data_IF_344201327259
#
_entry.id   IF_344201327259
#
_cell.length_a   1.000
_cell.length_b   1.000
_cell.length_c   1.000
_cell.angle_alpha   90.00
_cell.angle_beta   90.00
_cell.angle_gamma   90.00
#
_symmetry.space_group_name_H-M   'P 1'
#
loop_
_entity.id
_entity.type
_entity.pdbx_description
1 polymer ?
#
# COMPACT_ATOMS: atom_id res chain seq x y z
N UNK A 1 11.75 -7.10 -19.35
CA UNK A 1 11.74 -7.21 -17.86
C UNK A 1 12.88 -6.88 -17.39
N UNK A 2 13.79 -7.09 -17.70
CA UNK A 2 15.37 -6.97 -16.71
C UNK A 2 15.35 -5.53 -17.04
N UNK A 3 15.46 -4.24 -18.02
CA UNK A 3 15.21 -3.50 -18.06
C UNK A 3 14.48 -2.20 -17.26
N UNK A 4 13.01 -2.71 -16.80
CA UNK A 4 12.29 -1.72 -16.23
C UNK A 4 12.61 -1.23 -14.70
N UNK A 5 13.42 -2.13 -13.78
CA UNK A 5 14.06 -1.93 -12.49
C UNK A 5 15.28 -1.58 -12.83
N UNK A 6 16.11 -1.37 -13.08
CA UNK A 6 17.94 -1.02 -13.23
C UNK A 6 17.71 -0.61 -11.87
N UNK A 7 17.35 0.40 -11.38
CA UNK A 7 18.16 1.00 -9.76
C UNK A 7 16.56 0.83 -9.13
N UNK A 8 16.79 0.66 -8.03
CA UNK A 8 15.61 0.44 -6.73
C UNK A 8 16.17 1.32 -5.49
N UNK A 9 15.23 1.70 -5.03
CA UNK A 9 15.93 2.70 -3.37
C UNK A 9 14.77 2.25 -2.60
N UNK A 10 15.11 1.46 -1.61
CA UNK A 10 14.63 1.05 -0.60
C UNK A 10 15.03 1.95 0.63
N UNK A 11 14.14 2.65 1.52
CA UNK A 11 13.93 3.10 2.67
C UNK A 11 12.89 2.37 3.56
N UNK A 12 13.56 1.70 4.79
CA UNK A 12 12.87 1.31 5.86
C UNK A 12 14.13 1.19 7.15
N UNK A 13 13.46 1.56 8.29
CA UNK A 13 14.31 1.71 9.68
C UNK A 13 14.21 0.16 10.31
N UNK A 14 13.26 -0.43 10.11
CA UNK A 14 12.95 -1.75 10.72
C UNK A 14 14.06 -2.82 10.36
N UNK A 15 13.81 -3.92 11.55
CA UNK A 15 14.20 -5.25 11.28
C UNK A 15 13.49 -6.57 11.10
N UNK A 16 13.87 -7.25 11.05
CA UNK A 16 13.19 -8.37 10.74
C UNK A 16 13.17 -9.16 11.97
N UNK A 17 11.67 -9.41 12.17
CA UNK A 17 10.72 -9.87 13.59
C UNK A 17 10.24 -11.37 13.00
N UNK A 18 9.77 -11.87 13.92
CA UNK A 18 9.65 -13.27 14.06
C UNK A 18 8.24 -13.36 13.60
N UNK A 19 7.89 -12.29 13.41
CA UNK A 19 5.68 -12.18 13.61
C UNK A 19 5.61 -11.55 11.94
N UNK A 20 7.21 -11.19 11.36
CA UNK A 20 7.09 -10.88 9.83
C UNK A 20 7.33 -11.95 8.67
N UNK A 21 7.83 -13.10 9.24
CA UNK A 21 8.51 -14.14 8.36
C UNK A 21 7.36 -14.92 7.96
N UNK A 22 6.11 -15.13 8.62
CA UNK A 22 4.98 -15.82 7.79
C UNK A 22 4.57 -15.13 6.67
N UNK A 23 4.70 -13.32 6.15
CA UNK A 23 4.38 -12.84 5.32
C UNK A 23 5.17 -12.07 4.77
N UNK A 24 6.54 -12.29 5.09
CA UNK A 24 7.49 -11.61 3.98
C UNK A 24 8.32 -12.56 3.13
N UNK A 25 9.25 -11.89 2.48
CA UNK A 25 9.77 -12.89 1.33
C UNK A 25 11.24 -12.98 2.04
N UNK A 26 11.72 -12.67 3.11
CA UNK A 26 12.62 -12.86 3.73
C UNK A 26 12.27 -14.00 5.18
N UNK A 27 13.46 -15.61 4.84
CA UNK A 27 13.31 -16.27 6.00
C UNK A 27 13.28 -16.10 7.30
N UNK A 28 13.38 -17.21 8.49
CA UNK A 28 14.60 -17.31 9.46
C UNK A 28 15.63 -16.70 10.00
N UNK A 29 16.22 -16.85 8.85
CA UNK A 29 17.65 -16.37 8.17
C UNK A 29 18.39 -15.09 8.16
N UNK A 30 17.20 -14.49 8.46
CA UNK A 30 17.18 -12.82 8.07
C UNK A 30 16.92 -12.48 9.65
N UNK A 31 16.74 -13.15 10.59
CA UNK A 31 15.93 -12.20 11.79
C UNK A 31 17.11 -11.67 12.52
N UNK A 32 16.50 -10.31 12.79
CA UNK A 32 17.54 -9.53 13.12
C UNK A 32 17.97 -8.43 12.19
N UNK A 33 17.99 -8.60 11.04
CA UNK A 33 18.66 -7.64 10.21
C UNK A 33 17.42 -6.85 9.31
N UNK A 34 18.11 -6.03 8.93
CA UNK A 34 17.84 -4.49 8.77
C UNK A 34 16.32 -4.76 7.75
N UNK A 35 15.27 -4.68 7.27
CA UNK A 35 14.52 -5.24 6.52
C UNK A 35 15.44 -4.50 5.11
N UNK A 36 15.67 -3.11 5.01
CA UNK A 36 16.46 -3.30 3.30
C UNK A 36 16.99 -3.74 2.83
N UNK A 37 18.16 -4.31 3.70
CA UNK A 37 19.12 -5.24 3.60
C UNK A 37 18.97 -6.08 3.53
N UNK A 38 17.82 -7.10 4.21
CA UNK A 38 17.84 -8.46 3.67
C UNK A 38 16.66 -8.34 2.22
N UNK A 39 16.14 -7.44 2.26
CA UNK A 39 15.35 -7.58 0.75
C UNK A 39 16.15 -7.07 -0.41
N UNK A 40 17.14 -6.40 -0.20
CA UNK A 40 18.44 -6.07 -1.30
C UNK A 40 19.38 -7.60 -1.58
N UNK A 41 19.21 -8.20 -0.66
CA UNK A 41 19.92 -9.96 -1.30
C UNK A 41 19.41 -10.21 -1.90
N UNK A 42 17.75 -10.42 -0.92
CA UNK A 42 17.10 -11.10 -2.08
C UNK A 42 16.54 -10.69 -3.80
N UNK A 43 16.58 -9.81 -3.91
CA UNK A 43 16.40 -8.82 -5.26
C UNK A 43 17.91 -9.26 -6.27
N UNK A 44 19.07 -8.89 -5.48
CA UNK A 44 20.27 -9.13 -6.07
C UNK A 44 20.51 -10.97 -6.16
N UNK A 45 19.54 -11.80 -5.51
CA UNK A 45 20.15 -13.04 -5.71
C UNK A 45 18.69 -13.26 -6.66
N UNK A 46 17.93 -12.61 -7.38
CA UNK A 46 17.11 -13.21 -8.87
C UNK A 46 17.74 -12.27 -9.65
N UNK A 47 18.15 -11.08 -9.58
CA UNK A 47 18.55 -10.20 -10.38
C UNK A 47 20.10 -9.38 -10.21
N UNK A 48 21.27 -10.41 -10.33
CA UNK A 48 22.32 -9.79 -9.87
C UNK A 48 22.70 -8.73 -10.70
N UNK A 49 22.43 -8.20 -11.41
CA UNK A 49 22.58 -6.91 -12.45
C UNK A 49 21.39 -5.73 -11.60
N UNK A 50 20.75 -5.78 -10.62
CA UNK A 50 20.04 -4.62 -10.33
C UNK A 50 20.93 -3.74 -9.83
N UNK A 51 20.71 -2.56 -9.41
CA UNK A 51 21.45 -1.65 -8.77
C UNK A 51 20.28 -1.24 -7.64
N UNK A 52 20.55 -1.29 -6.41
CA UNK A 52 19.77 -1.68 -5.35
C UNK A 52 20.35 -0.38 -4.39
N UNK A 53 19.95 0.86 -4.16
CA UNK A 53 20.64 1.53 -2.60
C UNK A 53 19.30 0.79 -1.28
N UNK A 54 20.12 1.48 -0.55
CA UNK A 54 18.90 1.25 1.15
C UNK A 54 19.45 2.62 1.87
N UNK A 55 18.41 2.44 2.66
CA UNK A 55 18.24 4.10 3.81
C UNK A 55 17.78 3.30 4.41
N UNK A 56 18.35 2.82 5.83
CA UNK A 56 17.93 2.29 7.15
C UNK A 56 17.41 3.66 8.13
N UNK A 57 16.80 4.30 7.66
CA UNK A 57 16.03 5.55 8.00
C UNK A 57 14.84 5.81 8.24
N UNK A 58 13.93 6.25 9.27
CA UNK A 58 12.88 7.15 9.42
C UNK A 58 12.66 8.36 8.29
N UNK A 59 11.87 8.01 7.54
CA UNK A 59 11.47 9.08 6.41
C UNK A 59 11.11 10.38 6.97
N UNK A 60 10.32 10.38 8.05
CA UNK A 60 9.74 11.44 8.65
C UNK A 60 10.45 12.20 9.74
N UNK A 61 11.91 12.02 9.89
CA UNK A 61 12.99 12.66 10.47
C UNK A 61 13.78 12.81 9.17
N UNK A 62 13.68 12.69 8.13
CA UNK A 62 14.47 12.72 7.37
C UNK A 62 14.11 13.10 6.05
N UNK A 63 13.35 13.82 6.12
CA UNK A 63 12.07 14.20 4.99
C UNK A 63 13.36 15.05 3.63
N UNK A 64 14.16 15.47 3.61
CA UNK A 64 15.61 15.57 2.65
C UNK A 64 16.16 15.22 1.48
N UNK A 65 15.91 13.73 2.85
CA UNK A 65 16.58 12.52 1.93
C UNK A 65 15.14 12.01 1.35
N UNK A 66 14.61 11.93 1.91
CA UNK A 66 12.77 11.37 1.57
C UNK A 66 12.33 12.31 -0.09
N UNK A 67 12.65 13.27 0.03
CA UNK A 67 12.49 14.57 -1.15
C UNK A 67 12.86 14.03 -2.34
N UNK A 68 14.22 14.07 -2.46
CA UNK A 68 15.95 13.68 -2.87
C UNK A 68 14.95 12.22 -3.94
N UNK A 69 15.54 11.37 -2.75
CA UNK A 69 14.74 9.79 -3.41
C UNK A 69 13.53 9.95 -4.21
N UNK A 70 12.41 10.77 -3.72
CA UNK A 70 11.19 10.88 -5.10
C UNK A 70 11.53 11.66 -5.88
N UNK A 71 12.25 12.50 -5.73
CA UNK A 71 13.05 13.56 -7.38
C UNK A 71 13.75 12.57 -8.41
N UNK A 72 14.64 11.67 -8.01
CA UNK A 72 15.07 10.50 -8.49
C UNK A 72 14.77 9.87 -8.65
N UNK A 73 13.48 9.41 -8.60
CA UNK A 73 12.25 7.82 -9.08
C UNK A 73 11.33 8.10 -10.20
N UNK A 74 11.35 7.50 -11.32
CA UNK A 74 9.96 7.25 -11.62
C UNK A 74 8.71 6.51 -11.22
N UNK A 75 8.85 6.18 -10.12
CA UNK A 75 8.03 6.26 -9.48
C UNK A 75 8.06 5.62 -8.01
N UNK A 76 7.28 6.17 -7.34
CA UNK A 76 7.32 5.71 -5.91
C UNK A 76 6.63 4.91 -5.26
N UNK A 77 6.85 4.00 -4.78
CA UNK A 77 5.78 3.13 -4.39
C UNK A 77 5.41 2.93 -2.47
N UNK A 78 4.53 3.43 -2.08
CA UNK A 78 4.42 3.74 -0.48
C UNK A 78 3.50 2.50 0.15
N UNK A 79 4.50 1.23 0.53
CA UNK A 79 3.98 0.14 1.03
C UNK A 79 4.12 0.43 3.05
N UNK A 80 3.85 1.58 3.59
CA UNK A 80 4.13 2.18 4.50
C UNK A 80 2.78 1.93 5.44
N UNK A 81 2.53 1.41 6.54
CA UNK A 81 1.35 1.79 7.53
C UNK A 81 1.04 2.78 8.19
N UNK A 82 2.00 3.24 8.35
CA UNK A 82 1.67 4.88 8.95
C UNK A 82 1.45 6.15 8.50
N UNK A 83 0.49 6.48 8.95
CA UNK A 83 -0.06 7.49 8.06
C UNK A 83 0.98 9.01 7.79
N UNK A 84 1.78 9.01 8.84
CA UNK A 84 2.67 10.39 8.73
C UNK A 84 3.29 9.61 7.55
N UNK A 85 4.09 9.09 7.31
CA UNK A 85 4.65 8.73 6.43
C UNK A 85 4.02 8.62 4.70
N UNK A 86 3.03 8.51 4.70
CA UNK A 86 2.06 8.45 3.46
C UNK A 86 1.67 10.10 3.09
N UNK A 87 1.53 11.15 4.29
CA UNK A 87 1.20 12.10 4.14
C UNK A 87 2.53 12.77 3.75
N UNK A 88 3.91 12.72 3.59
CA UNK A 88 5.06 12.94 3.49
C UNK A 88 5.94 12.66 2.22
N UNK A 89 5.04 11.66 1.83
CA UNK A 89 5.59 10.93 0.57
C UNK A 89 4.44 11.16 -0.75
N UNK A 90 3.25 11.56 -0.23
CA UNK A 90 2.38 11.87 -0.54
C UNK A 90 2.54 13.94 -0.68
N UNK A 91 3.22 14.53 -0.35
CA UNK A 91 3.89 15.88 0.20
C UNK A 91 4.44 16.35 -0.98
N UNK A 92 5.50 15.11 -0.94
CA UNK A 92 7.06 15.10 -2.22
C UNK A 92 5.96 14.55 -3.79
N UNK A 93 5.37 13.90 -3.85
CA UNK A 93 4.73 13.31 -5.26
C UNK A 93 4.12 14.44 -5.64
N UNK A 94 3.63 15.45 -4.91
CA UNK A 94 2.49 16.30 -5.55
C UNK A 94 3.21 17.63 -5.99
N UNK A 95 4.13 17.53 -4.86
CA UNK A 95 5.57 18.87 -4.84
C UNK A 95 6.18 18.68 -6.12
N UNK A 96 6.44 17.65 -6.54
CA UNK A 96 7.63 17.15 -7.60
C UNK A 96 6.76 16.82 -9.15
N UNK A 97 5.31 16.98 -9.04
CA UNK A 97 4.91 16.06 -10.02
C UNK A 97 5.05 14.59 -10.46
N UNK A 98 5.41 13.96 -9.52
CA UNK A 98 5.79 12.40 -9.81
C UNK A 98 4.47 11.50 -9.15
N UNK A 99 4.78 10.14 -10.18
CA UNK A 99 3.79 9.20 -10.06
C UNK A 99 3.97 8.40 -8.74
N UNK A 100 2.95 8.59 -7.75
CA UNK A 100 3.19 6.89 -7.00
C UNK A 100 2.25 6.03 -6.22
N UNK A 101 2.14 4.97 -6.05
CA UNK A 101 0.98 4.12 -5.61
C UNK A 101 1.33 3.95 -4.14
N UNK A 102 -0.04 4.02 -3.57
CA UNK A 102 -0.36 3.48 -2.22
C UNK A 102 -0.99 2.36 -2.15
N UNK A 103 -0.18 1.24 -1.12
CA UNK A 103 -0.97 0.18 -0.63
C UNK A 103 -0.72 0.16 0.49
N UNK A 104 -2.41 -0.77 0.48
CA UNK A 104 -2.82 -1.17 2.66
C UNK A 104 -3.42 -2.62 2.09
N UNK A 105 -2.96 -3.56 2.91
CA UNK A 105 -4.06 -4.71 3.67
C UNK A 105 -5.02 -3.63 4.74
N UNK A 106 -5.86 -4.04 4.83
CA UNK A 106 -6.91 -3.50 6.29
C UNK A 106 -6.23 -5.27 7.14
N UNK A 107 -7.22 -5.17 8.46
CA UNK A 107 -6.94 -5.78 9.50
C UNK A 107 -6.66 -7.08 9.30
N UNK A 108 -6.67 -7.86 9.50
CA UNK A 108 -6.64 -9.33 8.93
C UNK A 108 -6.54 -9.62 7.41
N UNK A 109 -6.24 -8.55 6.56
CA UNK A 109 -6.24 -9.12 5.02
C UNK A 109 -7.69 -9.02 4.80
N UNK A 110 -8.49 -8.76 5.46
CA UNK A 110 -10.04 -9.01 5.34
C UNK A 110 -10.10 -8.39 3.69
N UNK A 111 -9.27 -7.31 3.19
CA UNK A 111 -9.49 -6.67 1.98
C UNK A 111 -8.08 -5.79 1.98
N UNK A 112 -8.15 -4.80 0.79
CA UNK A 112 -6.74 -3.72 0.77
C UNK A 112 -7.34 -2.92 0.03
N UNK A 113 -6.00 -2.57 -0.12
CA UNK A 113 -6.44 -0.64 -1.24
C UNK A 113 -5.32 -0.49 -2.06
N UNK A 114 -5.63 0.31 -3.07
CA UNK A 114 -4.07 0.92 -3.62
C UNK A 114 -4.78 2.28 -4.30
N UNK A 115 -4.08 3.30 -4.16
CA UNK A 115 -4.50 4.63 -4.23
C UNK A 115 -3.24 4.77 -5.51
N UNK A 116 -3.72 5.23 -6.93
CA UNK A 116 -2.61 5.74 -7.65
C UNK A 116 -2.55 7.29 -7.68
N UNK A 117 -1.98 7.91 -7.53
CA UNK A 117 -1.71 9.22 -7.18
C UNK A 117 -0.59 9.52 -8.35
N UNK A 118 -0.95 10.90 -8.77
CA UNK A 118 -0.68 10.90 -10.72
C UNK A 118 -0.84 12.36 -10.66
N UNK A 119 0.57 13.47 -11.35
CA UNK A 119 0.30 14.89 -11.56
C UNK A 119 -1.06 15.20 -12.26
N UNK A 120 -1.71 16.37 -11.76
CA UNK A 120 -2.87 16.71 -11.64
C UNK A 120 -4.51 15.85 -11.62
N UNK A 121 -4.23 14.30 -10.77
CA UNK A 121 -5.09 13.37 -10.27
C UNK A 121 -5.33 13.99 -9.46
N UNK A 122 -6.38 13.02 -8.22
CA UNK A 122 -6.56 12.90 -7.05
C UNK A 122 -5.08 12.55 -6.13
N UNK A 123 -4.86 13.26 -5.08
CA UNK A 123 -3.67 12.69 -4.37
C UNK A 123 -4.21 12.06 -2.91
N UNK A 124 -3.15 11.42 -2.13
CA UNK A 124 -3.84 10.76 -0.50
C UNK A 124 -4.52 11.54 0.28
N UNK A 125 -4.07 12.86 0.06
CA UNK A 125 -5.30 14.04 0.54
C UNK A 125 -6.65 13.48 0.44
N UNK A 126 -6.68 13.78 -0.99
CA UNK A 126 -7.87 14.16 -1.78
C UNK A 126 -9.19 12.60 -0.95
N UNK A 127 -7.95 11.43 -1.41
CA UNK A 127 -8.39 9.98 -0.35
C UNK A 127 -8.62 10.03 1.13
N UNK A 128 -8.70 10.41 1.65
CA UNK A 128 -8.19 10.34 3.24
C UNK A 128 -9.44 11.30 3.36
N UNK A 129 -9.34 12.71 2.88
CA UNK A 129 -10.62 13.82 2.96
C UNK A 129 -12.00 13.15 2.57
N UNK A 130 -11.89 11.96 2.20
CA UNK A 130 -13.23 11.20 1.57
C UNK A 130 -13.99 10.63 2.56
N UNK A 131 -15.17 10.48 3.11
CA UNK A 131 -15.57 9.88 4.41
C UNK A 131 -15.48 8.19 3.85
N UNK A 132 -15.64 8.01 2.66
CA UNK A 132 -15.33 6.42 1.93
C UNK A 132 -13.94 6.00 3.07
N UNK A 133 -12.77 6.89 2.89
CA UNK A 133 -11.48 6.22 3.59
C UNK A 133 -11.98 5.94 5.34
N UNK A 134 -12.45 6.83 5.88
CA UNK A 134 -12.66 6.84 7.56
C UNK A 134 -13.42 5.96 7.98
N UNK A 135 -14.05 5.12 7.27
CA UNK A 135 -14.83 3.94 7.74
C UNK A 135 -13.82 2.78 8.14
N UNK A 136 -12.29 2.70 8.08
CA UNK A 136 -11.55 1.65 8.25
C UNK A 136 -10.35 1.97 9.11
N UNK A 137 -10.73 2.67 10.02
CA UNK A 137 -9.55 3.36 11.34
C UNK A 137 -8.94 1.98 12.37
N UNK A 138 -7.99 1.66 11.98
CA UNK A 138 -7.33 0.39 12.75
C UNK A 138 -8.15 0.47 14.47
N UNK A 139 -7.77 1.51 14.61
CA UNK A 139 -8.57 1.79 16.35
C UNK A 139 -10.16 1.33 16.39
N UNK A 140 -10.73 1.11 15.30
CA UNK A 140 -12.00 1.06 15.19
C UNK A 140 -12.27 -0.63 15.36
N UNK A 141 -10.97 -1.54 14.91
CA UNK A 141 -11.30 -3.03 14.76
C UNK A 141 -10.97 -3.51 16.12
N UNK A 142 -9.71 -2.49 17.23
CA UNK A 142 -9.41 -3.16 18.21
C UNK A 142 -10.58 -2.56 19.65
N UNK A 143 -11.36 -1.85 18.98
CA UNK A 143 -12.45 -1.65 20.02
C UNK A 143 -13.42 -1.82 19.79
N UNK A 144 -13.85 -2.71 18.67
CA UNK A 144 -14.93 -3.78 17.99
C UNK A 144 -14.62 -5.32 18.19
N UNK A 145 -12.99 -5.43 18.57
CA UNK A 145 -12.80 -6.71 19.04
C UNK A 145 -13.14 -7.08 20.51
N UNK A 146 -12.45 -5.91 21.19
CA UNK A 146 -13.22 -5.26 22.86
C UNK A 146 -14.35 -5.77 23.31
N UNK A 147 -15.39 -4.72 22.34
CA UNK A 147 -16.76 -5.08 22.43
C UNK A 147 -17.35 -6.13 22.50
N UNK A 148 -16.77 -7.26 21.37
CA UNK A 148 -16.99 -8.32 21.28
C UNK A 148 -16.25 -9.23 22.10
N UNK A 149 -15.86 -9.24 23.02
CA UNK A 149 -15.29 -9.76 24.51
C UNK A 149 -14.04 -10.66 23.41
N UNK A 150 -13.64 -10.30 22.37
CA UNK A 150 -12.38 -11.07 21.74
C UNK A 150 -11.38 -10.96 22.60
N UNK A 151 -11.17 -9.58 22.21
CA UNK A 151 -9.90 -9.22 23.21
C UNK A 151 -10.15 -9.28 24.47
N UNK A 152 -9.54 -9.11 25.72
CA UNK A 152 -10.14 -9.21 26.89
C UNK A 152 -9.11 -7.20 27.60
N UNK A 153 -10.19 -6.72 28.49
CA UNK A 153 -10.32 -5.52 28.82
C UNK A 153 -8.17 -5.06 29.36
N UNK A 154 -7.86 -6.32 29.49
CA UNK A 154 -6.95 -5.68 30.44
C UNK A 154 -5.17 -6.25 29.31
N UNK A 155 -5.79 -6.47 28.37
CA UNK A 155 -4.65 -6.66 27.65
C UNK A 155 -4.54 -5.05 26.62
N UNK A 156 -3.18 -5.04 26.94
CA UNK A 156 -2.46 -3.99 26.01
C UNK A 156 -3.61 -3.41 24.65
N UNK A 157 -3.16 -2.39 24.34
CA UNK A 157 -3.66 -1.77 22.86
C UNK A 157 -2.30 -2.29 22.04
N UNK A 158 -1.07 -2.38 22.20
CA UNK A 158 -0.10 -3.17 21.48
C UNK A 158 -0.16 -4.30 21.10
N UNK A 159 -0.33 -5.12 22.64
CA UNK A 159 -0.79 -6.72 22.10
C UNK A 159 -2.07 -6.64 21.31
N UNK A 160 -3.16 -5.70 22.05
CA UNK A 160 -4.25 -6.31 20.73
C UNK A 160 -4.34 -6.03 19.44
N UNK A 161 -3.26 -4.98 19.47
CA UNK A 161 -2.74 -4.44 17.88
C UNK A 161 -2.09 -5.59 17.28
N UNK A 162 -1.43 -6.68 17.67
CA UNK A 162 -0.63 -7.90 17.56
C UNK A 162 -1.83 -8.76 17.46
N UNK A 163 -2.34 -8.74 18.00
CA UNK A 163 -3.30 -10.51 17.85
C UNK A 163 -4.32 -10.17 17.27
N UNK A 164 -4.97 -8.93 16.58
CA UNK A 164 -5.73 -8.68 15.30
C UNK A 164 -5.27 -8.54 14.03
N UNK A 165 -3.87 -7.84 13.92
CA UNK A 165 -3.31 -7.95 12.46
C UNK A 165 -2.90 -9.04 12.36
N UNK A 166 -3.20 -9.89 11.80
CA UNK A 166 -2.27 -11.04 11.54
C UNK A 166 -2.99 -11.87 9.92
N UNK A 167 -2.76 -10.83 9.14
CA UNK A 167 -3.18 -11.68 7.52
C UNK A 167 -2.30 -12.63 7.25
N UNK A 168 -2.95 -13.47 6.68
CA UNK A 168 -1.74 -14.63 5.58
C UNK A 168 -1.67 -14.02 4.61
N UNK A 169 -0.33 -14.36 4.44
CA UNK A 169 0.34 -14.14 2.83
C UNK A 169 -0.16 -14.34 1.89
N UNK A 170 -1.66 -15.36 2.04
CA UNK A 170 -1.90 -15.55 0.79
C UNK A 170 -3.81 -14.44 -0.07
N UNK A 171 -3.86 -14.33 1.78
CA UNK A 171 -5.17 -12.75 1.80
C UNK A 171 -4.43 -11.44 1.42
N UNK A 172 -2.60 -11.18 1.58
CA UNK A 172 -2.06 -10.00 1.01
C UNK A 172 -1.45 -10.21 -0.21
N UNK A 173 -1.41 -11.35 -1.27
CA UNK A 173 -0.37 -11.26 -2.05
C UNK A 173 -1.30 -10.95 -3.61
N UNK A 174 -2.71 -11.07 -3.35
CA UNK A 174 -3.00 -10.24 -4.67
C UNK A 174 -3.26 -8.81 -4.37
N UNK A 175 -2.80 -7.75 -3.40
CA UNK A 175 -2.55 -6.27 -3.31
C UNK A 175 -1.62 -6.55 -4.01
N UNK A 176 -0.11 -6.98 -3.52
CA UNK A 176 1.21 -6.95 -3.85
C UNK A 176 1.08 -7.26 -5.34
N UNK A 177 0.16 -8.27 -5.95
CA UNK A 177 0.26 -8.58 -7.30
C UNK A 177 -0.46 -7.59 -7.75
N UNK A 178 -1.02 -6.67 -7.84
CA UNK A 178 -2.12 -5.63 -8.14
C UNK A 178 -1.00 -4.44 -8.36
N UNK A 179 -0.35 -4.10 -6.68
CA UNK A 179 0.52 -3.35 -6.81
C UNK A 179 1.79 -3.01 -8.44
N UNK A 180 2.12 -4.15 -8.08
CA UNK A 180 3.05 -4.92 -9.33
C UNK A 180 2.96 -4.54 -10.36
N UNK A 181 1.60 -4.79 -10.98
CA UNK A 181 0.63 -4.79 -12.42
C UNK A 181 0.80 -3.16 -12.74
N UNK A 182 0.07 -3.00 -11.79
CA UNK A 182 -0.03 -1.06 -11.66
C UNK A 182 1.15 -0.35 -11.64
N UNK A 183 2.68 -0.64 -11.12
CA UNK A 183 3.77 -0.03 -11.60
C UNK A 183 4.12 -0.56 -12.62
N UNK A 184 3.94 -1.34 -13.38
CA UNK A 184 4.51 -1.94 -14.95
C UNK A 184 3.76 -1.06 -15.44
N UNK A 185 2.42 -0.73 -14.79
CA UNK A 185 1.37 0.20 -15.77
C UNK A 185 2.03 1.52 -16.31
N UNK A 186 2.18 2.16 -15.26
CA UNK A 186 2.32 3.69 -15.06
C UNK A 186 4.30 3.82 -15.66
N UNK A 187 5.29 2.67 -15.19
CA UNK A 187 6.38 2.67 -16.21
C UNK A 187 6.20 2.34 -17.51
N UNK A 188 5.58 1.59 -18.42
CA UNK A 188 4.96 1.08 -19.59
C UNK A 188 4.68 2.60 -20.33
N UNK A 189 3.97 3.42 -19.60
CA UNK A 189 3.18 3.94 -20.21
C UNK A 189 3.94 5.37 -21.32
N UNK A 190 3.11 5.24 -21.99
CA UNK A 190 3.80 6.36 -23.55
C UNK A 190 4.89 5.00 -24.18
N UNK A 191 4.80 3.65 -23.83
CA UNK A 191 6.02 2.59 -24.48
C UNK A 191 5.19 1.87 -25.15
N UNK A 192 5.36 1.46 -26.41
CA UNK A 192 4.87 0.27 -27.34
C UNK A 192 5.37 -0.97 -26.79
N UNK A 193 4.63 -1.90 -25.69
CA UNK A 193 5.28 -2.95 -25.45
C UNK A 193 4.05 -3.80 -25.26
N UNK A 194 4.49 -5.20 -25.12
CA UNK A 194 3.39 -6.06 -24.53
C UNK A 194 2.30 -6.13 -23.88
N UNK A 195 2.22 -5.40 -23.26
CA UNK A 195 1.40 -4.82 -21.82
C UNK A 195 0.10 -3.77 -22.38
N UNK A 196 0.26 -3.32 -23.10
CA UNK A 196 -0.67 -2.52 -23.59
C UNK A 196 -2.42 -2.76 -23.35
N UNK A 197 -2.97 -3.87 -23.31
CA UNK A 197 -4.11 -4.47 -22.62
C UNK A 197 -3.89 -4.06 -20.80
N UNK A 198 -2.81 -4.10 -20.13
CA UNK A 198 -3.63 -3.99 -19.37
C UNK A 198 -3.60 -1.91 -18.63
N UNK A 199 -2.83 -1.09 -20.03
CA UNK A 199 -3.31 -0.07 -19.69
C UNK A 199 -4.63 0.52 -20.32
N UNK A 200 -5.18 -0.36 -20.75
CA UNK A 200 -6.39 0.08 -21.72
C UNK A 200 -7.53 -0.22 -20.24
N UNK A 201 -7.35 -1.36 -19.60
CA UNK A 201 -7.99 -1.78 -18.39
C UNK A 201 -7.50 -1.25 -16.77
N UNK A 202 -6.10 -0.98 -16.87
CA UNK A 202 -6.03 -0.35 -15.44
C UNK A 202 -6.13 1.07 -15.31
N UNK A 203 -7.62 1.80 -15.40
CA UNK A 203 -8.27 2.80 -15.88
C UNK A 203 -7.85 3.69 -14.54
N UNK A 204 -8.36 2.88 -13.54
CA UNK A 204 -9.00 3.54 -12.29
C UNK A 204 -7.96 4.11 -11.57
N UNK A 205 -7.86 5.18 -10.71
CA UNK A 205 -7.29 6.38 -9.78
C UNK A 205 -7.04 5.19 -8.26
N UNK A 206 -7.89 4.38 -7.76
CA UNK A 206 -8.38 3.62 -6.75
C UNK A 206 -9.13 2.37 -7.09
N UNK A 207 -8.02 1.14 -6.22
CA UNK A 207 -8.63 -0.10 -6.52
C UNK A 207 -8.64 -0.66 -4.92
N UNK A 208 -9.98 -1.40 -4.70
CA UNK A 208 -10.21 -1.98 -3.10
C UNK A 208 -10.20 -3.86 -4.21
N UNK A 209 -9.79 -4.16 -2.80
CA UNK A 209 -9.72 -5.68 -3.46
C UNK A 209 -10.57 -6.11 -2.06
N UNK A 210 -11.69 -7.35 -2.62
CA UNK A 210 -12.98 -7.65 -1.23
C UNK A 210 -12.18 -9.33 -1.34
N UNK A 211 -11.50 -9.55 -0.24
CA UNK A 211 -11.28 -11.19 0.24
C UNK A 211 -12.38 -11.42 0.82
N UNK A 212 -13.11 -10.82 1.81
CA UNK A 212 -14.03 -11.46 2.74
C UNK A 212 -15.34 -11.06 2.88
N UNK A 213 -16.45 -11.19 2.98
CA UNK A 213 -17.70 -11.07 3.13
C UNK A 213 -17.99 -9.98 4.44
N UNK A 214 -17.15 -10.46 5.83
CA UNK A 214 -17.46 -9.42 6.65
C UNK A 214 -16.37 -8.01 6.46
N UNK A 215 -15.58 -7.88 5.73
CA UNK A 215 -15.07 -6.64 5.26
C UNK A 215 -15.88 -5.24 5.29
N UNK A 216 -15.74 -4.54 5.95
CA UNK A 216 -15.87 -3.36 6.31
C UNK A 216 -16.95 -2.51 5.30
N UNK A 217 -16.11 -2.68 4.11
CA UNK A 217 -16.85 -2.02 2.65
C UNK A 217 -18.05 -3.03 2.23
N UNK A 218 -18.24 -3.63 2.59
CA UNK A 218 -19.37 -4.50 2.26
C UNK A 218 -20.62 -4.29 2.08
N UNK A 219 -20.55 -2.70 3.17
CA UNK A 219 -22.19 -1.59 3.35
C UNK A 219 -21.90 -0.62 2.44
N UNK A 220 -20.76 -0.37 1.64
CA UNK A 220 -20.97 0.97 0.38
C UNK A 220 -21.49 0.57 -0.34
N UNK A 221 -22.21 2.08 -0.88
CA UNK A 221 -22.79 2.42 -1.47
C UNK A 221 -22.37 1.93 -3.55
N UNK A 222 -21.15 1.99 -3.44
CA UNK A 222 -20.76 1.72 -4.74
C UNK A 222 -20.64 -0.22 -5.26
N UNK A 223 -20.80 -0.49 -3.91
CA UNK A 223 -21.12 -2.09 -3.75
C UNK A 223 -22.45 -2.59 -3.55
N UNK A 224 -23.24 -1.67 -2.68
CA UNK A 224 -24.16 -2.18 -2.24
C UNK A 224 -25.04 -1.84 -3.07
N UNK A 225 -25.53 -1.51 -4.25
CA UNK A 225 -26.62 -1.26 -5.34
C UNK A 225 -27.70 -1.80 -5.40
N UNK A 226 -27.67 -3.22 -4.62
CA UNK A 226 -28.83 -3.96 -4.06
C UNK A 226 -28.65 -4.28 -2.99
N UNK A 227 -29.36 -4.51 -1.93
CA UNK A 227 -29.51 -5.08 -0.76
C UNK A 227 -29.63 -6.19 -0.60
N UNK A 228 -30.61 -7.06 -1.54
CA UNK A 228 -30.50 -8.29 -1.42
C UNK A 228 -28.89 -8.72 -2.14
N UNK A 229 -28.06 -8.72 -2.40
CA UNK A 229 -26.58 -8.80 -3.38
C UNK A 229 -25.89 -8.91 -2.50
N UNK A 230 -25.13 -9.44 -1.74
CA UNK A 230 -24.07 -9.67 -0.87
C UNK A 230 -22.94 -9.40 -2.11
N UNK A 231 -21.81 -8.06 -1.59
CA UNK A 231 -20.37 -7.89 -2.13
C UNK A 231 -19.95 -9.85 -2.30
N UNK A 232 -19.50 -9.20 -3.73
CA UNK A 232 -18.54 -10.58 -4.75
C UNK A 232 -17.19 -10.47 -3.85
N UNK A 233 -16.87 -11.47 -3.48
CA UNK A 233 -15.46 -11.34 -2.81
C UNK A 233 -14.82 -11.49 -3.85
N UNK A 234 -12.97 -12.34 -3.90
CA UNK A 234 -11.86 -12.41 -4.20
C UNK A 234 -12.23 -11.47 -5.76
N UNK A 235 -12.18 -10.43 -5.55
CA UNK A 235 -12.31 -9.92 -6.47
C UNK A 235 -11.78 -8.01 -6.42
N UNK A 236 -11.07 -7.25 -7.53
CA UNK A 236 -10.91 -6.24 -7.69
C UNK A 236 -12.04 -5.40 -8.14
N UNK A 237 -12.35 -4.00 -7.79
CA UNK A 237 -12.95 -2.99 -7.62
C UNK A 237 -12.53 -1.56 -8.12
N UNK A 238 -12.86 -1.20 -9.13
CA UNK A 238 -12.15 -0.02 -9.36
C UNK A 238 -12.94 1.45 -9.34
N UNK A 239 -12.48 2.40 -8.63
CA UNK A 239 -13.27 3.60 -8.32
C UNK A 239 -12.82 4.94 -8.62
N UNK A 240 -13.42 5.29 -9.20
CA UNK A 240 -13.08 6.87 -9.82
C UNK A 240 -13.03 7.51 -8.76
N UNK A 241 -11.82 7.63 -8.49
CA UNK A 241 -11.87 9.11 -7.21
C UNK A 241 -11.97 11.21 -7.67
N UNK A 242 -12.69 11.58 -7.39
CA UNK A 242 -12.27 12.83 -7.95
C UNK A 242 -11.38 13.61 -6.98
N UNK A 243 -10.43 14.62 -7.60
CA UNK A 243 -9.56 15.33 -6.87
C UNK A 243 -10.41 16.59 -6.42
N UNK A 244 -10.75 16.76 -5.07
CA UNK A 244 -11.06 17.64 -4.22
C UNK A 244 -10.29 18.95 -4.62
N UNK A 245 -11.47 19.88 -4.83
CA UNK A 245 -11.05 21.35 -5.20
C UNK A 245 -10.68 21.98 -4.51
N UNK A 246 -10.94 22.07 -2.99
CA UNK A 246 -10.35 22.21 -1.62
C UNK A 246 -9.53 21.60 -0.89
N UNK A 247 -8.68 20.72 -1.71
CA UNK A 247 -7.54 19.86 -1.49
C UNK A 247 -6.02 20.67 -0.85
N UNK A 248 -6.08 20.75 0.43
CA UNK A 248 -4.38 21.96 0.87
C UNK A 248 -3.44 20.84 0.21
N UNK A 249 -3.24 20.32 -0.19
CA UNK A 249 -1.65 19.09 -0.71
C UNK A 249 -2.12 19.66 -2.37
N UNK A 250 -2.98 19.63 -2.98
CA UNK A 250 -3.09 19.68 -4.22
C UNK A 250 -4.02 19.85 -5.55
N UNK A 251 -4.37 21.27 -4.75
CA UNK A 251 -5.04 22.18 -5.18
C UNK A 251 -4.11 23.08 -5.92
#
# INVERSE_FOLDING_TARGET
LGDVYKRQILMDFDRIELHNIARHICGVNELGRLKVNAVKDAILLKNPYAQVETYDIDMNKHLDILEKCVAESDLTIAATDEYASRYNINACLVKLGKVGLFGRAVTRAEGGDILRVRPGGPCYACLTGNPIYHQNDEITDVRRARELGVIPAYVSDEDAHAMVQVGLSTDIAPINNMMVKLALNELSRGIECGISSLIEELTYDYYIWANRRDFQFANWAPFNRNPNRHLTILRWYGVKLKKDSECLECR
#
